data_IF_186862785791
#
_entry.id   IF_186862785791
#
_cell.length_a   1.000
_cell.length_b   1.000
_cell.length_c   1.000
_cell.angle_alpha   90.00
_cell.angle_beta   90.00
_cell.angle_gamma   90.00
#
_symmetry.space_group_name_H-M   'P 1'
#
loop_
_entity.id
_entity.type
_entity.pdbx_description
1 polymer ?
#
# COMPACT_ATOMS: atom_id res chain seq x y z
N UNK A 1 -11.90 -0.66 14.34
CA UNK A 1 -12.37 -1.80 14.47
C UNK A 1 -10.87 -2.95 13.66
N UNK A 2 -11.00 -3.82 13.87
CA UNK A 2 -9.22 -4.82 13.25
C UNK A 2 -10.28 -5.20 11.73
N UNK A 3 -9.41 -5.47 11.03
CA UNK A 3 -9.76 -5.68 9.37
C UNK A 3 -10.20 -6.80 9.86
N UNK A 4 -11.51 -7.73 9.26
CA UNK A 4 -11.29 -9.30 8.94
C UNK A 4 -10.07 -9.83 8.20
N UNK A 5 -10.14 -11.40 8.50
CA UNK A 5 -9.13 -11.91 7.54
C UNK A 5 -9.76 -11.67 6.45
N UNK A 6 -8.67 -12.20 5.51
CA UNK A 6 -8.67 -12.67 4.00
C UNK A 6 -9.90 -13.17 3.40
N UNK A 7 -9.97 -14.33 4.18
CA UNK A 7 -10.77 -15.49 3.91
C UNK A 7 -12.46 -14.73 3.59
N UNK A 8 -12.81 -13.69 4.45
CA UNK A 8 -14.26 -12.78 4.33
C UNK A 8 -14.13 -12.64 3.40
N UNK A 9 -12.93 -11.72 2.81
CA UNK A 9 -13.58 -10.66 1.30
C UNK A 9 -13.17 -12.08 0.80
N UNK A 10 -13.76 -13.02 0.13
CA UNK A 10 -13.70 -13.59 -0.60
C UNK A 10 -13.96 -12.86 -2.28
N UNK A 11 -13.19 -13.29 -3.24
CA UNK A 11 -13.02 -12.71 -4.66
C UNK A 11 -12.31 -11.14 -4.94
N UNK A 12 -11.57 -10.77 -3.56
CA UNK A 12 -10.64 -9.89 -3.32
C UNK A 12 -9.16 -10.31 -3.79
N UNK A 13 -8.35 -9.64 -4.49
CA UNK A 13 -7.27 -10.09 -4.98
C UNK A 13 -6.46 -8.73 -4.06
N UNK A 14 -5.45 -9.76 -3.00
CA UNK A 14 -4.57 -8.76 -1.86
C UNK A 14 -2.97 -8.81 -2.65
N UNK A 15 -2.83 -9.29 -3.78
CA UNK A 15 -1.65 -9.45 -4.64
C UNK A 15 -1.43 -8.03 -5.57
N UNK A 16 0.04 -7.82 -4.95
CA UNK A 16 -0.65 -6.37 -6.09
C UNK A 16 0.01 -6.42 -7.08
N UNK A 17 -0.38 -5.24 -8.24
CA UNK A 17 -0.62 -5.61 -10.15
C UNK A 17 1.03 -5.11 -10.40
N UNK A 18 1.43 -5.67 -11.54
CA UNK A 18 2.70 -5.50 -11.89
C UNK A 18 3.51 -4.18 -11.76
N UNK A 19 2.77 -2.90 -12.47
CA UNK A 19 2.85 -1.35 -11.81
C UNK A 19 3.62 -1.48 -10.66
N UNK A 20 3.24 -1.66 -9.36
CA UNK A 20 3.13 -1.43 -7.86
C UNK A 20 4.64 -2.11 -8.04
N UNK A 21 4.94 -3.48 -8.12
CA UNK A 21 6.09 -3.74 -8.19
C UNK A 21 7.22 -3.49 -8.85
N UNK A 22 6.81 -2.92 -10.09
CA UNK A 22 7.86 -1.83 -10.90
C UNK A 22 7.97 -0.70 -10.18
N UNK A 23 7.74 -0.04 -10.00
CA UNK A 23 7.90 1.12 -8.66
C UNK A 23 8.62 0.64 -7.84
N UNK A 24 8.56 -0.46 -6.56
CA UNK A 24 8.89 -0.94 -5.47
C UNK A 24 10.44 -1.08 -6.06
N UNK A 25 10.57 -1.71 -7.40
CA UNK A 25 12.08 -2.00 -7.75
C UNK A 25 12.61 -0.77 -8.02
N UNK A 26 11.92 0.00 -8.81
CA UNK A 26 12.73 1.10 -9.36
C UNK A 26 13.48 2.24 -8.23
N UNK A 27 12.48 1.91 -6.57
CA UNK A 27 12.78 2.71 -5.51
C UNK A 27 13.88 1.85 -4.96
N UNK A 28 13.89 0.01 -4.85
CA UNK A 28 14.86 -0.46 -4.20
C UNK A 28 16.31 -0.09 -5.08
N UNK A 29 16.28 0.24 -5.94
CA UNK A 29 17.31 0.13 -7.00
C UNK A 29 17.97 1.71 -6.81
N UNK A 30 17.13 2.72 -6.99
CA UNK A 30 17.35 4.19 -6.92
C UNK A 30 18.07 4.21 -5.32
N UNK A 31 17.73 3.61 -4.48
CA UNK A 31 18.26 4.27 -3.07
C UNK A 31 19.87 3.05 -3.17
N UNK A 32 19.99 2.11 -3.53
CA UNK A 32 21.26 1.26 -3.90
C UNK A 32 22.39 1.98 -4.92
N UNK A 33 21.77 2.70 -5.15
CA UNK A 33 23.14 3.61 -5.92
C UNK A 33 23.35 5.14 -5.26
N UNK A 34 22.02 5.56 -4.13
CA UNK A 34 22.88 6.61 -3.08
C UNK A 34 23.56 6.15 -1.92
N UNK A 35 24.09 7.05 -1.77
CA UNK A 35 25.16 6.98 -0.70
C UNK A 35 24.55 7.13 0.24
N UNK A 36 24.95 6.23 1.86
CA UNK A 36 24.11 5.94 2.95
C UNK A 36 23.28 6.93 3.47
N UNK A 37 24.24 8.80 3.34
CA UNK A 37 23.21 9.74 3.58
C UNK A 37 21.99 9.97 3.28
N UNK A 38 22.03 9.80 2.19
CA UNK A 38 20.94 10.07 1.32
C UNK A 38 19.70 8.77 0.76
N UNK A 39 19.83 7.38 1.56
CA UNK A 39 19.20 6.07 1.17
C UNK A 39 17.63 6.72 2.20
N UNK A 40 16.42 6.79 1.26
CA UNK A 40 15.51 7.05 2.01
C UNK A 40 15.14 5.20 2.62
N UNK A 41 13.66 5.63 2.93
CA UNK A 41 12.77 4.54 3.68
C UNK A 41 13.68 3.91 5.15
N UNK A 42 12.54 3.85 5.73
CA UNK A 42 12.78 2.67 7.48
C UNK A 42 12.89 1.21 7.19
N UNK A 43 13.30 0.54 7.99
CA UNK A 43 13.05 -0.96 8.13
C UNK A 43 11.90 -1.68 7.47
N UNK A 44 11.17 -0.92 7.91
CA UNK A 44 9.49 -1.25 7.90
C UNK A 44 9.21 -0.76 6.43
N UNK A 45 9.28 0.68 5.80
CA UNK A 45 9.69 0.75 4.44
C UNK A 45 9.84 -0.24 3.76
N UNK A 46 11.71 -0.58 4.04
CA UNK A 46 12.45 -1.49 2.80
C UNK A 46 11.83 -3.24 3.20
N UNK A 47 11.17 -3.59 3.97
CA UNK A 47 10.59 -4.97 4.09
C UNK A 47 8.66 -4.82 3.06
N UNK A 48 8.56 -3.52 3.55
CA UNK A 48 7.38 -3.62 2.53
C UNK A 48 7.83 -3.46 0.78
N UNK A 49 8.79 -2.51 0.14
CA UNK A 49 9.20 -2.48 -0.80
C UNK A 49 9.70 -3.63 -1.73
N UNK A 50 10.31 -4.58 -0.62
CA UNK A 50 10.70 -6.06 -1.09
C UNK A 50 9.23 -7.02 -0.91
N UNK A 51 8.47 -7.13 -0.20
CA UNK A 51 7.02 -7.90 -0.45
C UNK A 51 6.57 -7.19 -1.63
N UNK A 52 6.33 -6.17 -1.79
CA UNK A 52 5.58 -5.72 -3.55
C UNK A 52 6.20 -5.86 -4.33
N UNK A 53 7.95 -5.98 -4.61
CA UNK A 53 8.98 -6.13 -5.52
C UNK A 53 8.45 -7.55 -6.01
N UNK A 54 8.13 -8.81 -5.26
CA UNK A 54 8.23 -9.85 -5.14
C UNK A 54 6.31 -10.41 -5.41
N UNK A 55 5.60 -9.19 -5.63
CA UNK A 55 4.25 -9.41 -5.80
C UNK A 55 3.51 -10.49 -4.44
N UNK A 56 3.97 -10.56 -3.44
CA UNK A 56 3.27 -11.11 -2.34
C UNK A 56 1.80 -10.58 -1.67
N UNK A 57 1.07 -11.58 -1.68
CA UNK A 57 -0.22 -11.31 -0.91
C UNK A 57 0.08 -10.45 -0.13
N UNK A 58 -0.50 -9.64 0.19
CA UNK A 58 -0.89 -8.92 1.40
C UNK A 58 -2.25 -8.89 2.28
N UNK A 59 -1.80 -8.59 3.83
CA UNK A 59 -3.01 -9.02 4.70
C UNK A 59 -4.03 -7.45 4.68
N UNK A 60 -5.49 -7.83 5.15
CA UNK A 60 -6.41 -6.52 4.80
C UNK A 60 -5.84 -4.99 5.66
N UNK A 61 -5.42 -5.40 6.98
CA UNK A 61 -4.65 -4.18 7.85
C UNK A 61 -3.34 -3.84 7.03
N UNK A 62 -2.48 -4.50 6.15
CA UNK A 62 -1.75 -4.24 5.51
C UNK A 62 -1.98 -3.13 4.53
N UNK A 63 -3.16 -3.30 3.67
CA UNK A 63 -3.58 -2.57 2.86
C UNK A 63 -4.06 -1.07 3.28
N UNK A 64 -4.83 -1.23 4.41
CA UNK A 64 -5.04 0.08 5.00
C UNK A 64 -3.87 0.89 5.30
N UNK A 65 -3.08 0.16 5.85
CA UNK A 65 -1.25 1.03 6.14
C UNK A 65 -0.62 1.82 4.85
N UNK A 66 -1.17 0.66 3.60
CA UNK A 66 -0.52 1.24 2.40
C UNK A 66 -1.62 2.81 2.56
N UNK A 67 -2.70 2.73 2.57
CA UNK A 67 -3.66 3.68 2.80
C UNK A 67 -2.98 4.84 3.18
N UNK A 68 -2.84 4.76 4.51
CA UNK A 68 -2.75 5.73 5.49
C UNK A 68 -0.93 6.04 5.51
N UNK A 69 -0.44 5.68 4.76
CA UNK A 69 1.00 5.72 4.41
C UNK A 69 1.07 6.91 2.92
N UNK A 70 0.23 6.47 2.13
CA UNK A 70 0.17 7.65 0.82
C UNK A 70 -0.83 9.00 1.09
N UNK A 71 -1.73 8.69 2.22
CA UNK A 71 -2.58 10.03 2.55
C UNK A 71 -1.49 11.01 3.38
N UNK A 72 -0.80 10.70 4.16
CA UNK A 72 0.26 11.34 4.78
C UNK A 72 1.44 11.93 4.35
N UNK A 73 2.06 11.36 3.24
CA UNK A 73 3.43 11.06 2.41
C UNK A 73 2.69 11.77 1.23
N UNK A 74 1.88 12.28 0.80
CA UNK A 74 1.20 12.94 -0.62
C UNK A 74 1.89 14.41 -0.70
N UNK A 75 1.81 14.87 0.72
CA UNK A 75 2.69 16.51 0.71
C UNK A 75 4.15 16.38 0.26
N UNK A 76 4.48 15.04 0.33
CA UNK A 76 6.05 14.90 0.03
C UNK A 76 6.21 15.15 -1.40
N UNK A 77 5.51 15.22 -2.33
CA UNK A 77 5.68 15.28 -3.43
C UNK A 77 5.68 17.04 -3.95
N UNK A 78 5.62 17.46 -3.21
CA UNK A 78 5.72 18.89 -3.21
C UNK A 78 7.06 19.50 -2.11
N UNK A 79 8.00 18.65 -2.30
CA UNK A 79 9.75 18.96 -1.32
C UNK A 79 10.33 18.70 -2.45
N UNK A 80 11.29 19.60 -2.33
CA UNK A 80 12.67 20.15 -3.38
C UNK A 80 13.20 19.08 -3.35
N UNK A 81 13.42 17.60 -2.70
CA UNK A 81 13.96 16.60 -3.40
C UNK A 81 13.31 15.32 -4.19
N UNK A 82 11.98 15.68 -4.76
CA UNK A 82 11.00 14.76 -5.39
C UNK A 82 11.61 14.61 -6.55
N UNK A 83 12.12 16.00 -7.28
CA UNK A 83 12.13 16.20 -9.04
C UNK A 83 13.79 15.07 -9.29
N UNK A 84 14.57 15.40 -7.81
CA UNK A 84 15.92 14.82 -7.96
C UNK A 84 15.73 13.10 -7.40
N UNK A 85 14.67 12.56 -7.10
CA UNK A 85 14.09 11.47 -6.57
C UNK A 85 15.11 10.95 -5.16
N UNK A 86 14.81 11.95 -4.36
CA UNK A 86 15.03 12.02 -2.97
C UNK A 86 14.66 11.26 -1.80
N UNK A 87 14.88 10.93 -0.88
CA UNK A 87 14.43 10.04 0.40
C UNK A 87 12.91 10.13 0.12
N UNK A 88 12.41 10.98 0.16
CA UNK A 88 10.77 10.57 -0.07
C UNK A 88 10.04 10.43 -1.58
N UNK A 89 11.03 10.95 -2.75
CA UNK A 89 10.61 9.89 -3.74
C UNK A 89 10.78 8.46 -3.71
N UNK A 90 12.13 7.70 -3.30
CA UNK A 90 12.44 6.41 -2.58
C UNK A 90 11.45 5.91 -2.02
N UNK A 91 10.78 6.56 -0.61
CA UNK A 91 10.08 6.24 -0.07
C UNK A 91 8.67 5.76 -0.72
N UNK A 92 8.29 6.70 -1.44
CA UNK A 92 6.88 7.12 -2.29
C UNK A 92 7.13 5.36 -2.94
N UNK A 93 7.88 5.59 -4.18
CA UNK A 93 7.92 4.47 -5.02
C UNK A 93 8.22 3.27 -3.95
N UNK A 94 8.81 3.25 -3.07
CA UNK A 94 9.11 1.62 -1.98
C UNK A 94 7.69 1.71 -1.75
N UNK A 95 6.91 2.05 -0.94
CA UNK A 95 5.36 1.52 -0.97
C UNK A 95 4.54 1.22 -2.13
N UNK A 96 5.06 1.35 -3.49
CA UNK A 96 4.23 1.12 -4.64
C UNK A 96 4.58 2.37 -5.51
N UNK A 97 4.71 3.23 -4.92
CA UNK A 97 3.86 4.42 -5.68
C UNK A 97 2.72 4.75 -6.34
N UNK A 98 2.23 6.08 -7.29
CA UNK A 98 0.83 6.14 -7.57
C UNK A 98 0.13 4.87 -7.91
N UNK A 99 1.01 4.23 -8.33
CA UNK A 99 0.02 2.99 -8.58
C UNK A 99 -0.35 1.95 -7.51
N UNK A 100 0.50 1.99 -6.63
CA UNK A 100 0.01 1.30 -4.98
C UNK A 100 -0.83 2.29 -4.57
N UNK A 101 -0.41 3.64 -4.78
CA UNK A 101 -1.39 4.73 -4.02
C UNK A 101 -3.00 4.09 -4.22
N UNK A 102 -3.03 4.21 -5.71
CA UNK A 102 -4.70 3.35 -6.27
C UNK A 102 -5.07 2.27 -6.21
N UNK A 103 -4.11 1.14 -6.20
CA UNK A 103 -4.30 -0.20 -6.13
C UNK A 103 -4.77 -0.23 -4.71
N UNK A 104 -4.06 0.32 -3.66
CA UNK A 104 -4.61 0.35 -2.02
C UNK A 104 -5.92 0.57 -1.68
N UNK A 105 -5.80 2.30 -2.29
CA UNK A 105 -7.02 2.73 -2.04
C UNK A 105 -8.39 1.74 -2.51
N UNK A 106 -8.30 1.20 -3.87
CA UNK A 106 -9.19 0.70 -4.44
C UNK A 106 -9.66 -0.65 -3.68
N UNK A 107 -8.85 -1.81 -3.31
CA UNK A 107 -8.67 -2.54 -2.45
C UNK A 107 -9.74 -2.24 -0.96
N UNK A 108 -8.98 -1.25 -0.49
CA UNK A 108 -9.92 -0.66 0.48
C UNK A 108 -11.19 -0.19 0.70
N UNK A 109 -11.71 0.56 -0.22
CA UNK A 109 -12.80 0.21 -0.90
C UNK A 109 -14.13 -1.02 -0.56
N UNK A 110 -13.08 -1.42 -1.35
CA UNK A 110 -13.91 -2.96 -1.89
C UNK A 110 -13.88 -3.82 -0.16
N UNK A 111 -13.35 -3.73 0.49
CA UNK A 111 -13.18 -4.31 1.77
C UNK A 111 -14.28 -3.56 2.63
N UNK A 112 -14.27 -2.11 2.88
CA UNK A 112 -15.54 -1.63 3.49
C UNK A 112 -16.85 -2.06 2.85
N UNK A 113 -16.89 -1.76 1.91
CA UNK A 113 -18.04 -2.14 0.68
C UNK A 113 -18.94 -3.70 1.15
N UNK A 114 -18.10 -4.13 1.47
CA UNK A 114 -18.16 -6.04 1.82
C UNK A 114 -18.20 -6.18 3.27
N UNK A 115 -17.46 -5.34 4.04
CA UNK A 115 -18.00 -5.47 5.33
C UNK A 115 -19.77 -4.46 5.53
N UNK A 116 -19.82 -3.87 5.44
CA UNK A 116 -21.32 -3.25 5.23
C UNK A 116 -22.30 -4.08 4.63
N UNK A 117 -21.78 -4.43 3.46
CA UNK A 117 -22.54 -5.63 2.91
C UNK A 117 -23.11 -6.94 3.80
N UNK A 118 -22.47 -7.24 4.71
CA UNK A 118 -22.00 -8.15 5.63
C UNK A 118 -22.64 -7.90 7.22
N UNK A 119 -22.51 -6.32 7.38
CA UNK A 119 -23.56 -6.08 8.67
C UNK A 119 -25.09 -5.99 8.23
N UNK A 120 -25.43 -5.45 7.00
CA UNK A 120 -26.59 -5.23 6.79
C UNK A 120 -27.79 -7.06 6.88
N UNK A 121 -26.83 -7.40 5.86
CA UNK A 121 -27.64 -8.84 6.17
C UNK A 121 -27.32 -9.71 7.72
N UNK A 122 -26.60 -9.30 8.31
CA UNK A 122 -26.75 -9.68 9.56
C UNK A 122 -28.06 -8.99 10.29
N UNK A 123 -28.00 -7.79 10.23
CA UNK A 123 -29.11 -6.80 10.90
C UNK A 123 -30.58 -7.42 9.96
N UNK A 124 -31.08 -7.53 9.01
CA UNK A 124 -31.90 -8.22 8.36
C UNK A 124 -32.30 -9.22 8.83
N UNK A 125 -30.91 -9.87 9.25
CA UNK A 125 -31.40 -11.90 9.84
C UNK A 125 -31.89 -11.73 11.34
N UNK A 126 -31.75 -10.61 11.93
CA UNK A 126 -31.71 -10.27 14.13
C UNK A 126 -32.88 -9.53 13.66
N UNK A 127 -33.78 -9.25 12.55
CA UNK A 127 -35.10 -8.62 12.65
C UNK A 127 -36.07 -9.42 12.07
N UNK A 128 -35.94 -10.76 11.79
CA UNK A 128 -36.82 -11.85 11.48
C UNK A 128 -36.88 -12.79 12.93
#
# INVERSE_FOLDING_TARGET
>A
MARRPRSFYAGLSFRPPAPVAVAARRALERRAQQPPSNRGMTPVGLARARQLLHRQELSPQTIDRMVSYFARHEVDKQGSGWETYGKGRQAWDGWGGDPGRRWATAVARRMDAAEQAGERSADQRRRR
#
